data_IF_837277487709
#
_entry.id   IF_837277487709
#
_cell.length_a   1.000
_cell.length_b   1.000
_cell.length_c   1.000
_cell.angle_alpha   90.00
_cell.angle_beta   90.00
_cell.angle_gamma   90.00
#
_symmetry.space_group_name_H-M   'P 1'
#
loop_
_entity.id
_entity.type
_entity.pdbx_description
1 polymer ?
#
# COMPACT_ATOMS: atom_id res chain seq x y z
N UNK A 1 -12.07 -5.48 -4.82
CA UNK A 1 -10.98 -5.16 -4.75
C UNK A 1 -10.56 -4.10 -5.56
N UNK A 2 -10.04 -3.21 -5.19
CA UNK A 2 -8.95 -2.28 -5.92
C UNK A 2 -7.80 -2.97 -5.80
N UNK A 3 -6.83 -3.38 -6.80
CA UNK A 3 -5.28 -3.73 -6.58
C UNK A 3 -4.18 -2.34 -6.97
N UNK A 4 -3.28 -2.37 -6.83
CA UNK A 4 -2.30 -1.06 -7.23
C UNK A 4 -1.42 -2.28 -8.05
N UNK A 5 -0.97 -1.76 -9.29
CA UNK A 5 -0.52 -2.68 -10.27
C UNK A 5 0.44 -1.65 -10.97
N UNK A 6 1.70 -1.50 -11.16
CA UNK A 6 2.31 -0.57 -11.64
C UNK A 6 3.79 -0.97 -12.17
N UNK A 7 4.05 -0.63 -13.18
CA UNK A 7 5.11 -1.47 -14.42
C UNK A 7 6.63 -0.22 -14.08
N UNK A 8 7.77 -0.57 -13.41
CA UNK A 8 8.54 0.47 -13.88
C UNK A 8 10.10 -0.15 -14.50
N UNK A 9 10.46 0.80 -15.05
CA UNK A 9 11.69 0.31 -15.89
C UNK A 9 12.58 1.31 -15.86
N UNK A 10 14.02 0.85 -15.61
CA UNK A 10 14.86 1.75 -15.16
C UNK A 10 16.12 1.18 -16.00
N UNK A 11 17.51 1.93 -16.24
CA UNK A 11 18.47 1.45 -16.53
C UNK A 11 19.37 1.62 -15.48
N UNK A 12 20.67 0.38 -15.78
CA UNK A 12 21.83 0.58 -14.02
C UNK A 12 22.76 0.26 -14.77
N UNK A 13 23.56 1.38 -14.20
CA UNK A 13 24.49 1.32 -14.80
C UNK A 13 25.85 0.76 -14.48
N UNK A 14 25.81 -0.34 -13.48
CA UNK A 14 26.64 -0.99 -12.71
C UNK A 14 25.94 -2.26 -12.30
N UNK A 15 25.45 -3.17 -13.09
CA UNK A 15 25.49 -4.50 -12.85
C UNK A 15 26.23 -5.89 -12.13
N UNK A 16 27.16 -5.32 -11.75
CA UNK A 16 27.90 -6.21 -10.26
C UNK A 16 27.29 -6.47 -9.00
N UNK A 17 26.95 -7.39 -8.88
CA UNK A 17 26.69 -8.12 -7.80
C UNK A 17 25.24 -7.09 -7.74
N UNK A 18 24.22 -6.81 -8.70
CA UNK A 18 22.78 -6.23 -9.03
C UNK A 18 21.93 -7.60 -7.73
N UNK A 19 22.00 -8.61 -8.34
CA UNK A 19 20.96 -9.44 -7.56
C UNK A 19 21.14 -9.32 -6.31
N UNK A 20 22.11 -9.60 -5.38
CA UNK A 20 22.85 -9.50 -4.21
C UNK A 20 22.40 -8.32 -3.94
N UNK A 21 22.22 -6.64 -4.23
CA UNK A 21 21.68 -6.15 -4.09
C UNK A 21 20.05 -5.66 -3.62
N UNK A 22 20.23 -6.43 -4.92
CA UNK A 22 18.29 -6.17 -4.99
C UNK A 22 17.65 -7.05 -3.35
N UNK A 23 17.99 -8.09 -3.32
CA UNK A 23 17.64 -9.07 -2.43
C UNK A 23 18.16 -8.26 -0.74
N UNK A 24 19.34 -7.69 -1.08
CA UNK A 24 19.67 -6.94 0.74
C UNK A 24 18.84 -6.19 0.99
N UNK A 25 17.91 -5.21 -0.23
CA UNK A 25 17.53 -4.49 -0.34
C UNK A 25 15.76 -5.00 0.16
N UNK A 26 15.39 -5.66 -0.19
CA UNK A 26 13.77 -6.23 -0.17
C UNK A 26 13.88 -7.30 1.33
N UNK A 27 14.93 -7.92 1.94
CA UNK A 27 15.33 -8.87 3.02
C UNK A 27 15.54 -7.78 4.32
N UNK A 28 15.96 -6.53 3.62
CA UNK A 28 15.45 -4.90 4.89
C UNK A 28 14.53 -4.89 5.33
N UNK A 29 13.45 -4.90 4.67
CA UNK A 29 11.91 -4.81 4.50
C UNK A 29 10.99 -5.94 4.51
N UNK A 30 11.81 -7.29 5.26
CA UNK A 30 10.88 -8.40 5.40
C UNK A 30 10.21 -9.39 3.79
N UNK A 31 10.76 -8.17 3.08
CA UNK A 31 10.04 -9.46 1.89
C UNK A 31 10.76 -10.60 2.03
N UNK A 32 10.00 -12.34 1.32
CA UNK A 32 10.23 -13.02 1.10
C UNK A 32 10.82 -13.35 0.03
N UNK A 33 11.89 -13.85 -0.69
CA UNK A 33 12.41 -14.32 -1.95
C UNK A 33 11.54 -15.51 -1.90
N UNK A 34 10.29 -15.65 -3.16
CA UNK A 34 9.42 -16.83 -3.62
C UNK A 34 10.05 -17.33 -4.39
N UNK A 35 10.58 -16.55 -5.59
CA UNK A 35 11.71 -18.03 -6.63
C UNK A 35 12.77 -16.48 -7.54
N UNK A 36 13.69 -17.49 -7.53
CA UNK A 36 15.04 -16.57 -8.43
C UNK A 36 15.17 -17.97 -9.72
N UNK A 37 15.52 -17.00 -10.81
CA UNK A 37 16.13 -17.51 -12.14
C UNK A 37 16.96 -16.73 -12.52
N UNK A 38 17.69 -17.34 -13.44
CA UNK A 38 18.73 -16.53 -14.31
C UNK A 38 18.48 -14.92 -14.32
N UNK A 39 17.19 -14.36 -15.23
CA UNK A 39 17.10 -13.14 -15.31
C UNK A 39 15.61 -12.67 -14.66
N UNK A 40 15.11 -13.52 -13.49
CA UNK A 40 14.00 -12.60 -12.75
C UNK A 40 14.43 -13.20 -11.18
N UNK A 41 13.73 -12.53 -10.59
CA UNK A 41 13.56 -12.48 -9.22
C UNK A 41 12.37 -11.86 -8.93
N UNK A 42 11.75 -12.96 -7.67
CA UNK A 42 10.05 -13.05 -7.38
C UNK A 42 10.06 -12.63 -6.16
N UNK A 43 9.78 -11.54 -5.55
CA UNK A 43 9.69 -11.43 -4.15
C UNK A 43 8.22 -11.11 -3.27
N UNK A 44 8.07 -12.02 -2.10
CA UNK A 44 6.59 -11.74 -1.64
C UNK A 44 6.74 -11.18 -0.69
N UNK A 45 5.16 -10.36 0.29
CA UNK A 45 5.54 -9.93 1.17
C UNK A 45 3.86 -10.42 1.81
N UNK A 46 3.78 -11.68 3.12
CA UNK A 46 2.52 -11.76 3.32
C UNK A 46 1.74 -10.81 4.25
N UNK A 47 0.71 -11.01 4.22
CA UNK A 47 0.13 -10.23 5.82
C UNK A 47 0.33 -11.23 7.29
N UNK A 48 0.76 -10.54 7.80
CA UNK A 48 0.77 -10.76 9.48
C UNK A 48 -0.12 -9.88 10.47
N UNK A 49 -0.79 -11.29 10.78
CA UNK A 49 -1.90 -10.61 12.07
C UNK A 49 -0.95 -10.10 13.15
N UNK A 50 -0.08 -11.08 13.95
CA UNK A 50 0.56 -10.80 14.84
C UNK A 50 1.73 -9.61 15.00
N UNK A 51 2.25 -9.45 13.83
CA UNK A 51 2.98 -8.10 13.63
C UNK A 51 2.27 -6.82 13.89
N UNK A 52 2.30 -6.01 15.14
CA UNK A 52 1.27 -4.96 15.26
C UNK A 52 1.52 -3.67 14.45
N UNK A 53 1.80 -4.09 13.54
CA UNK A 53 2.12 -3.24 12.00
C UNK A 53 1.01 -2.88 11.06
N UNK A 54 0.18 -3.21 11.00
CA UNK A 54 -1.13 -3.24 10.53
C UNK A 54 -1.34 -1.73 9.81
N UNK A 55 -1.06 -0.70 10.43
CA UNK A 55 -0.96 0.85 9.82
C UNK A 55 -0.14 1.07 8.76
N UNK A 56 0.75 -0.27 8.65
CA UNK A 56 2.05 0.05 7.80
C UNK A 56 1.58 0.19 6.12
N UNK A 57 0.95 0.80 4.97
CA UNK A 57 0.49 0.37 4.09
C UNK A 57 1.44 -0.16 3.09
N UNK A 58 3.12 0.22 3.34
CA UNK A 58 4.40 -0.80 2.87
C UNK A 58 4.30 -2.22 3.16
N UNK A 59 3.42 -3.00 4.30
CA UNK A 59 3.23 -3.87 4.70
C UNK A 59 2.40 -4.92 4.22
N UNK A 60 1.39 -4.14 3.37
CA UNK A 60 0.70 -5.37 2.42
C UNK A 60 0.82 -5.98 1.47
N UNK A 61 -0.23 -7.04 1.14
CA UNK A 61 0.57 -8.28 0.52
C UNK A 61 0.55 -7.54 -0.63
N UNK A 62 2.10 -7.78 -1.02
CA UNK A 62 2.61 -7.63 -2.03
C UNK A 62 3.49 -8.44 -2.92
N UNK A 63 3.86 -8.57 -3.90
CA UNK A 63 4.33 -8.92 -4.84
C UNK A 63 4.87 -8.47 -5.92
N UNK A 64 6.60 -8.54 -5.98
CA UNK A 64 7.25 -7.82 -6.42
C UNK A 64 8.08 -8.73 -7.52
N UNK A 65 7.89 -8.37 -9.11
CA UNK A 65 8.45 -9.53 -9.83
C UNK A 65 9.67 -8.38 -10.67
N UNK A 66 10.58 -9.46 -10.78
CA UNK A 66 12.00 -8.28 -11.24
C UNK A 66 12.95 -9.18 -11.91
N UNK A 67 12.44 -8.48 -13.53
CA UNK A 67 13.46 -8.74 -14.72
C UNK A 67 14.43 -8.46 -14.54
N UNK A 68 15.54 -8.43 -15.36
CA UNK A 68 16.68 -8.60 -15.39
C UNK A 68 17.28 -8.82 -17.01
N UNK A 69 17.18 -7.78 -17.81
CA UNK A 69 17.48 -7.95 -19.00
C UNK A 69 18.91 -7.62 -19.09
N UNK A 70 19.57 -8.11 -20.26
CA UNK A 70 20.99 -8.44 -20.72
C UNK A 70 21.36 -6.79 -21.22
N UNK A 71 20.45 -5.90 -21.72
CA UNK A 71 20.62 -4.70 -22.35
C UNK A 71 20.84 -3.82 -20.95
N UNK A 72 21.52 -4.22 -19.42
CA UNK A 72 21.39 -3.77 -18.36
C UNK A 72 19.89 -2.59 -17.81
N UNK A 73 19.19 -2.81 -18.11
CA UNK A 73 18.08 -2.73 -17.53
C UNK A 73 17.24 -3.82 -16.73
N UNK A 74 16.83 -3.22 -15.96
CA UNK A 74 15.26 -3.61 -15.24
C UNK A 74 13.92 -3.72 -15.05
N UNK A 75 13.15 -4.36 -15.41
CA UNK A 75 11.63 -3.98 -15.25
C UNK A 75 11.46 -4.88 -13.84
N UNK A 76 10.43 -3.62 -13.11
CA UNK A 76 9.60 -3.99 -11.72
C UNK A 76 7.97 -4.08 -12.42
N UNK A 77 7.33 -4.96 -12.13
CA UNK A 77 6.31 -5.68 -11.98
C UNK A 77 5.79 -5.17 -9.90
N UNK A 78 5.31 -4.17 -9.66
CA UNK A 78 4.55 -4.22 -8.50
C UNK A 78 2.95 -4.23 -8.19
N UNK A 79 2.87 -5.46 -7.58
CA UNK A 79 1.28 -5.17 -7.42
C UNK A 79 1.18 -5.29 -5.63
N UNK A 80 0.09 -4.74 -5.54
CA UNK A 80 -0.07 -4.57 -3.86
C UNK A 80 -1.34 -4.82 -4.32
N UNK A 81 -1.97 -5.96 -2.90
CA UNK A 81 -3.53 -6.36 -3.16
C UNK A 81 -3.32 -6.00 -1.41
N UNK A 82 -5.10 -5.77 -1.34
CA UNK A 82 -5.23 -5.17 0.42
C UNK A 82 -6.40 -6.45 0.26
N UNK A 83 -5.71 -7.17 1.25
CA UNK A 83 -6.68 -8.31 2.19
C UNK A 83 -7.01 -7.73 3.24
N UNK A 84 -6.40 -6.98 4.40
CA UNK A 84 -6.34 -6.47 5.21
C UNK A 84 -7.91 -5.49 5.36
N UNK A 85 -6.86 -4.26 6.13
CA UNK A 85 -8.30 -3.31 7.07
C UNK A 85 -9.54 -3.14 6.03
N UNK A 86 -9.22 -2.69 4.42
CA UNK A 86 -10.23 -3.32 3.63
C UNK A 86 -11.21 -1.90 3.42
N UNK A 87 -11.04 -1.05 3.95
CA UNK A 87 -11.49 0.49 3.61
C UNK A 87 -11.09 1.40 2.97
N UNK A 88 -9.56 0.69 2.64
CA UNK A 88 -8.63 1.84 1.92
C UNK A 88 -7.65 0.70 0.78
N UNK A 89 -8.16 1.67 -0.64
CA UNK A 89 -7.94 1.24 -1.51
C UNK A 89 -6.38 1.27 -1.52
N UNK A 90 -5.08 0.52 -1.74
CA UNK A 90 -3.89 0.86 -2.03
C UNK A 90 -3.06 2.21 -3.05
N UNK A 91 -4.30 2.37 -3.55
CA UNK A 91 -3.56 3.47 -4.82
C UNK A 91 -3.76 4.67 -4.20
N UNK A 92 -3.95 4.35 -2.68
CA UNK A 92 -3.95 6.10 -1.89
C UNK A 92 -2.55 5.76 -1.79
N UNK A 93 -2.00 4.80 -1.34
CA UNK A 93 -0.45 5.11 -1.31
C UNK A 93 0.30 4.87 -2.27
N UNK A 94 -0.38 5.22 -3.35
CA UNK A 94 0.87 4.96 -4.40
C UNK A 94 1.71 5.79 -4.55
N UNK A 95 2.14 7.01 -4.24
CA UNK A 95 3.16 7.43 -3.90
C UNK A 95 4.29 6.73 -2.85
N UNK A 96 3.67 6.50 -1.91
CA UNK A 96 4.87 5.64 -0.97
C UNK A 96 5.48 4.36 -1.98
N UNK A 97 4.59 3.69 -2.47
CA UNK A 97 5.08 2.66 -3.47
C UNK A 97 6.24 2.75 -4.50
N UNK A 98 5.61 4.12 -5.61
CA UNK A 98 7.17 4.73 -6.09
C UNK A 98 8.01 5.73 -5.31
N UNK A 99 7.84 5.74 -4.40
CA UNK A 99 8.69 6.59 -3.62
C UNK A 99 10.07 5.39 -3.45
N UNK A 100 9.14 4.46 -2.50
CA UNK A 100 10.31 3.29 -1.98
C UNK A 100 10.99 2.71 -3.38
N UNK A 101 10.16 2.54 -4.73
CA UNK A 101 11.17 2.11 -5.89
C UNK A 101 12.43 2.80 -6.24
N UNK A 102 11.48 3.73 -6.28
CA UNK A 102 12.55 4.97 -6.20
C UNK A 102 13.71 5.23 -5.82
N UNK A 103 14.05 4.58 -4.28
CA UNK A 103 14.84 4.69 -3.41
C UNK A 103 15.82 3.37 -3.66
N UNK A 104 15.01 2.33 -4.42
CA UNK A 104 16.25 0.79 -4.89
C UNK A 104 16.48 1.20 -5.99
N UNK A 105 16.04 2.28 -7.19
CA UNK A 105 16.97 2.88 -8.08
C UNK A 105 17.82 3.52 -7.79
N UNK A 106 17.82 4.59 -6.80
CA UNK A 106 19.04 5.34 -6.52
C UNK A 106 20.08 4.55 -5.57
N UNK A 107 19.87 3.62 -4.75
CA UNK A 107 20.38 2.19 -4.28
C UNK A 107 20.89 1.73 -5.16
N UNK A 108 20.80 0.93 -6.38
CA UNK A 108 21.42 0.35 -7.60
C UNK A 108 21.91 1.09 -8.05
N UNK A 109 22.23 2.48 -8.59
CA UNK A 109 22.87 3.48 -8.81
C UNK A 109 23.79 4.00 -8.28
N UNK A 110 24.05 4.54 -6.86
CA UNK A 110 25.14 4.98 -6.15
C UNK A 110 25.42 4.61 -4.98
N UNK A 111 24.74 3.38 -4.64
CA UNK A 111 25.23 2.64 -3.31
C UNK A 111 24.96 3.42 -2.16
N UNK A 112 24.40 4.65 -2.29
CA UNK A 112 24.22 5.50 -1.03
C UNK A 112 23.34 4.84 0.15
N UNK A 113 23.28 5.20 1.34
CA UNK A 113 21.98 4.31 1.82
C UNK A 113 20.61 5.14 1.97
N UNK A 114 20.06 4.38 1.99
CA UNK A 114 18.36 4.33 1.50
C UNK A 114 17.34 4.11 2.36
N UNK A 115 18.26 3.60 4.48
CA UNK A 115 17.66 3.04 5.31
C UNK A 115 16.61 4.19 6.06
N UNK A 116 17.15 4.83 6.18
CA UNK A 116 16.39 6.27 6.72
C UNK A 116 15.35 7.32 5.95
N UNK A 117 15.84 7.23 4.69
CA UNK A 117 14.62 7.64 3.66
C UNK A 117 13.29 7.01 3.50
N UNK A 118 13.57 5.39 3.80
CA UNK A 118 12.55 4.72 3.22
C UNK A 118 11.65 4.17 5.36
N UNK A 119 12.44 4.72 6.01
CA UNK A 119 11.80 4.85 7.35
C UNK A 119 11.17 6.13 7.60
N UNK A 120 11.44 6.81 7.63
CA UNK A 120 10.26 8.45 6.99
C UNK A 120 9.46 7.94 6.46
N UNK A 121 9.96 6.98 4.64
CA UNK A 121 8.85 6.95 4.27
C UNK A 121 7.65 6.30 4.67
N UNK A 122 8.04 5.11 5.31
CA UNK A 122 7.56 4.14 6.50
C UNK A 122 6.93 4.91 7.59
N UNK A 123 7.22 5.81 8.37
CA UNK A 123 6.10 6.34 9.23
C UNK A 123 5.36 7.41 8.61
N UNK A 124 5.94 8.10 7.42
CA UNK A 124 4.61 8.95 6.79
C UNK A 124 3.60 8.80 6.23
N UNK A 125 3.69 6.56 5.70
CA UNK A 125 2.53 6.10 5.05
C UNK A 125 1.60 5.40 6.65
N UNK A 126 2.17 5.28 7.64
CA UNK A 126 2.00 5.01 9.02
C UNK A 126 0.97 6.04 9.31
N UNK A 127 1.32 7.54 9.23
CA UNK A 127 0.43 8.80 10.00
C UNK A 127 -0.32 8.66 8.90
N UNK A 128 -0.22 8.88 7.66
CA UNK A 128 -1.88 8.32 6.17
C UNK A 128 -2.44 7.98 6.92
N UNK A 129 -2.27 6.46 6.86
CA UNK A 129 -3.01 5.38 7.42
C UNK A 129 -4.31 5.84 8.42
N UNK A 130 -3.25 6.22 9.76
CA UNK A 130 -4.28 6.72 10.92
C UNK A 130 -5.25 8.09 10.34
N UNK A 131 -4.83 8.64 9.93
CA UNK A 131 -5.97 9.54 9.34
C UNK A 131 -6.83 9.29 8.99
N UNK A 132 -6.74 8.01 7.69
CA UNK A 132 -7.82 7.66 7.41
C UNK A 132 -8.67 6.86 7.96
N UNK A 133 -8.25 5.90 9.31
CA UNK A 133 -9.04 5.30 10.33
C UNK A 133 -9.47 6.11 11.35
N UNK A 134 -9.11 7.58 10.83
CA UNK A 134 -10.08 8.53 12.31
C UNK A 134 -10.98 8.94 11.21
N UNK A 135 -10.91 9.35 9.97
CA UNK A 135 -11.85 9.71 9.06
C UNK A 135 -13.28 8.42 8.94
N UNK A 136 -12.66 7.13 8.60
CA UNK A 136 -13.63 6.49 8.79
C UNK A 136 -14.57 6.02 9.92
N UNK A 137 -13.86 5.96 11.41
CA UNK A 137 -14.46 6.32 12.61
C UNK A 137 -15.69 7.61 12.83
N UNK A 138 -15.06 8.73 12.45
CA UNK A 138 -16.01 10.04 12.72
C UNK A 138 -17.17 9.75 11.21
N UNK A 139 -17.16 9.21 10.19
CA UNK A 139 -18.31 8.98 9.25
C UNK A 139 -18.75 7.75 9.71
N UNK A 140 -18.33 6.82 10.27
CA UNK A 140 -19.51 5.83 10.57
C UNK A 140 -20.29 5.74 11.74
N UNK A 141 -19.69 6.59 12.94
CA UNK A 141 -20.11 7.60 14.33
C UNK A 141 -21.31 8.60 13.78
N UNK A 142 -21.24 9.08 13.06
CA UNK A 142 -22.33 10.23 12.57
C UNK A 142 -23.38 9.12 12.22
N UNK A 143 -23.32 8.17 11.18
CA UNK A 143 -24.05 7.41 10.12
C UNK A 143 -24.93 6.70 11.45
N UNK A 144 -24.37 6.16 12.64
CA UNK A 144 -24.69 5.21 13.44
C UNK A 144 -25.55 6.23 14.81
N UNK A 145 -24.93 7.52 15.30
CA UNK A 145 -25.94 8.03 15.94
C UNK A 145 -27.23 8.28 14.92
N UNK A 146 -26.96 9.00 13.89
CA UNK A 146 -28.60 9.18 12.67
C UNK A 146 -29.55 7.84 12.84
N UNK A 147 -28.74 6.95 12.62
CA UNK A 147 -29.55 5.55 12.85
C UNK A 147 -29.82 5.32 14.35
N UNK A 148 -29.55 5.77 15.08
CA UNK A 148 -30.22 5.39 16.58
C UNK A 148 -31.08 6.03 17.05
N UNK A 149 -31.14 7.65 16.46
CA UNK A 149 -32.21 8.59 16.34
C UNK A 149 -33.85 8.10 15.60
N UNK A 150 -33.37 7.59 14.26
CA UNK A 150 -34.31 7.19 13.16
C UNK A 150 -35.22 6.19 13.94
N UNK A 151 -34.40 5.11 14.63
CA UNK A 151 -34.83 3.73 15.71
C UNK A 151 -35.50 4.17 16.83
N UNK A 152 -35.35 5.20 17.32
CA UNK A 152 -36.41 6.06 17.93
C UNK A 152 -37.37 6.56 18.12
N UNK A 153 -37.42 7.40 16.84
CA UNK A 153 -38.68 7.80 16.10
C UNK A 153 -39.95 6.73 15.51
N UNK A 154 -39.09 5.87 15.12
CA UNK A 154 -39.87 4.22 14.35
C UNK A 154 -40.54 3.52 15.04
N UNK A 155 -39.90 3.52 16.49
CA UNK A 155 -39.79 2.23 17.41
C UNK A 155 -39.34 1.15 16.64
N UNK A 156 -38.37 0.98 15.68
CA UNK A 156 -37.59 0.16 14.55
C UNK A 156 -36.42 -0.46 14.96
N UNK A 157 -35.91 -0.82 15.86
CA UNK A 157 -34.32 -1.39 16.37
C UNK A 157 -33.65 -1.73 15.49
N UNK A 158 -33.81 -1.98 13.99
CA UNK A 158 -33.04 -2.57 12.86
C UNK A 158 -32.11 -1.09 12.35
N UNK A 159 -33.28 -0.42 12.47
CA UNK A 159 -32.46 1.15 12.17
C UNK A 159 -31.12 1.57 12.69
N UNK A 160 -31.20 0.94 14.34
CA UNK A 160 -29.59 1.23 14.15
C UNK A 160 -28.65 0.38 13.84
N UNK A 161 -28.92 -0.96 13.58
CA UNK A 161 -28.30 -1.60 12.63
C UNK A 161 -27.69 -1.09 11.58
N UNK A 162 -28.84 -0.51 10.83
CA UNK A 162 -28.34 -0.49 9.23
C UNK A 162 -27.53 0.99 9.51
N UNK A 163 -27.75 2.24 9.98
CA UNK A 163 -27.10 2.88 10.48
C UNK A 163 -25.45 3.10 10.19
N UNK A 164 -25.23 1.79 11.39
CA UNK A 164 -23.86 1.69 11.19
C UNK A 164 -23.43 1.03 10.14
N UNK A 165 -23.81 -0.11 9.72
CA UNK A 165 -23.76 -0.95 8.20
C UNK A 165 -23.07 0.26 7.02
N UNK A 166 -24.13 1.78 6.84
CA UNK A 166 -24.52 2.07 5.94
C UNK A 166 -23.72 2.91 6.04
N UNK A 167 -23.21 3.57 7.33
CA UNK A 167 -22.07 4.76 7.48
C UNK A 167 -20.50 3.54 7.59
N UNK A 168 -20.46 2.11 7.29
CA UNK A 168 -18.83 2.03 7.39
C UNK A 168 -18.98 2.24 5.82
N UNK A 169 -20.28 1.44 4.72
CA UNK A 169 -20.18 1.52 3.49
C UNK A 169 -19.76 2.85 2.59
N UNK A 170 -20.75 3.85 2.98
CA UNK A 170 -20.82 5.13 2.35
C UNK A 170 -19.65 5.64 2.71
N UNK A 171 -18.81 5.53 4.10
CA UNK A 171 -17.76 6.44 4.28
C UNK A 171 -16.41 5.94 3.58
N UNK A 172 -16.56 4.77 3.81
CA UNK A 172 -15.33 3.82 2.56
C UNK A 172 -15.68 3.78 0.88
N UNK A 173 -16.69 4.12 0.45
CA UNK A 173 -17.06 4.55 -1.27
C UNK A 173 -16.35 6.20 -1.36
N UNK A 174 -16.55 7.17 -0.22
CA UNK A 174 -16.50 8.18 -0.29
C UNK A 174 -14.86 8.82 -0.13
N UNK A 175 -14.45 7.64 0.71
CA UNK A 175 -12.89 7.71 1.04
C UNK A 175 -12.29 7.70 -0.56
N UNK A 176 -12.37 6.32 -0.66
CA UNK A 176 -11.55 5.65 -1.93
C UNK A 176 -12.39 6.56 -2.83
N UNK A 177 -13.30 7.24 -3.46
CA UNK A 177 -13.81 7.87 -4.63
C UNK A 177 -12.73 9.39 -4.45
N UNK A 178 -12.94 9.99 -3.53
CA UNK A 178 -12.12 10.90 -3.09
C UNK A 178 -10.44 10.64 -3.49
N UNK A 179 -10.05 9.34 -2.91
CA UNK A 179 -8.14 9.16 -3.07
C UNK A 179 -7.77 8.38 -4.69
N UNK A 180 -9.16 8.21 -5.26
CA UNK A 180 -8.73 8.06 -6.82
C UNK A 180 -8.49 9.42 -7.66
N UNK A 181 -9.44 10.27 -7.33
CA UNK A 181 -9.37 11.07 -7.79
C UNK A 181 -8.45 12.19 -7.73
N UNK A 182 -7.91 12.42 -6.63
CA UNK A 182 -6.74 13.12 -6.24
C UNK A 182 -5.43 12.74 -6.77
N UNK A 183 -5.43 11.26 -6.72
CA UNK A 183 -4.38 10.52 -7.18
C UNK A 183 -4.32 10.43 -8.68
N UNK A 184 -5.58 10.46 -9.55
CA UNK A 184 -5.50 10.36 -10.83
C UNK A 184 -4.74 12.16 -11.59
N UNK A 185 -5.58 12.75 -10.99
CA UNK A 185 -5.38 14.44 -11.09
C UNK A 185 -3.61 14.64 -10.70
N UNK A 186 -2.93 13.98 -9.83
CA UNK A 186 -1.63 14.50 -9.30
C UNK A 186 -0.61 13.88 -10.70
N UNK A 187 -1.12 13.21 -11.62
CA UNK A 187 -0.32 12.10 -12.46
C UNK A 187 -0.71 13.01 -14.20
N UNK A 188 -1.38 13.44 -13.91
CA UNK A 188 -1.77 14.55 -15.17
C UNK A 188 -0.99 16.41 -15.51
#
# INVERSE_FOLDING_TARGET
>A
MKEYIKHFQYEIKNTVNLKTNIKKYFDTYNFKLEKENENQIIFIKKWSFFSGYTLNPLNLKTKIDINIHESKSISINYQVTSDGFGFITPIAFSSFYECFLSNLKLFLSTKKSYVTKNELLIKSAKKKMLFYIGLMLIGTSVSFFLGHRLSNLSGNKLLYYFGFIIGVKITTVLINKYLIKTNTLKKQ
#
